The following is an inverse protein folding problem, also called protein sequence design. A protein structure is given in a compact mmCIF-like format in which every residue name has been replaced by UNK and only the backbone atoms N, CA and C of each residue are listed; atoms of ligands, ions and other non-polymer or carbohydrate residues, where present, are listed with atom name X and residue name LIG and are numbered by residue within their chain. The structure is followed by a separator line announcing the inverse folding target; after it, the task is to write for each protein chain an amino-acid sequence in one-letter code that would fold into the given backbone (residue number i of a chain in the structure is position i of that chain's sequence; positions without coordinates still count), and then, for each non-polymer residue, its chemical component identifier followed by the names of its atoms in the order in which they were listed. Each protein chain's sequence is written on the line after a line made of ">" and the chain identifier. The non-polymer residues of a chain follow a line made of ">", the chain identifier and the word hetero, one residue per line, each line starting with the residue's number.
data_IF_200464868611
#
_entry.id   IF_200464868611
#
_cell.length_a   1.000
_cell.length_b   1.000
_cell.length_c   1.000
_cell.angle_alpha   90.00
_cell.angle_beta   90.00
_cell.angle_gamma   90.00
#
_symmetry.space_group_name_H-M   'P 1'
#
loop_
_entity.id
_entity.type
_entity.pdbx_description
1 polymer ?
#
# COMPACT_ATOMS: atom_id res chain seq x y z
N UNK A 1 8.95 -20.72 -37.30
CA UNK A 1 9.32 -20.69 -35.51
C UNK A 1 9.02 -19.72 -35.08
N UNK A 2 7.74 -20.12 -34.40
CA UNK A 2 7.22 -18.33 -33.86
C UNK A 2 8.14 -18.24 -32.40
N UNK A 3 8.78 -17.15 -32.56
CA UNK A 3 9.82 -17.61 -31.04
C UNK A 3 9.18 -16.86 -30.11
N UNK A 4 8.62 -17.71 -29.41
CA UNK A 4 7.98 -17.63 -28.25
C UNK A 4 9.69 -17.93 -27.09
N UNK A 5 9.84 -16.78 -26.49
CA UNK A 5 10.94 -16.67 -25.93
C UNK A 5 10.52 -17.50 -24.34
N UNK A 6 10.98 -18.77 -24.76
CA UNK A 6 10.88 -19.53 -23.58
C UNK A 6 11.32 -19.65 -22.37
N UNK A 7 12.64 -18.73 -22.35
CA UNK A 7 12.96 -18.26 -21.40
C UNK A 7 13.40 -16.45 -20.66
N UNK A 8 11.95 -16.03 -20.34
CA UNK A 8 12.32 -14.73 -20.18
C UNK A 8 11.86 -15.13 -18.27
N UNK A 9 12.56 -14.73 -17.77
CA UNK A 9 12.37 -14.60 -16.13
C UNK A 9 12.86 -13.38 -15.79
N UNK A 10 12.46 -12.97 -14.71
CA UNK A 10 12.61 -11.45 -13.75
C UNK A 10 13.55 -11.86 -13.11
N UNK A 11 14.96 -11.12 -12.91
CA UNK A 11 15.58 -11.61 -12.44
C UNK A 11 15.70 -10.57 -10.76
N UNK A 12 14.84 -9.46 -11.24
CA UNK A 12 14.88 -8.12 -9.79
C UNK A 12 14.14 -7.10 -10.57
N UNK A 13 13.00 -6.70 -9.56
CA UNK A 13 12.45 -5.01 -9.75
C UNK A 13 13.01 -4.14 -9.19
N UNK A 14 13.63 -3.53 -9.84
CA UNK A 14 13.95 -1.97 -9.00
C UNK A 14 12.44 -1.12 -8.63
N UNK A 15 12.22 -0.73 -7.38
CA UNK A 15 11.40 -0.41 -7.06
C UNK A 15 9.80 -0.84 -6.35
N UNK A 16 9.90 -2.50 -7.09
CA UNK A 16 8.60 -3.30 -5.99
C UNK A 16 9.50 -4.10 -5.16
N UNK A 17 8.55 -4.34 -3.99
CA UNK A 17 8.97 -4.57 -2.30
C UNK A 17 9.94 -6.47 -2.90
N UNK A 18 11.41 -6.91 -2.98
CA UNK A 18 11.30 -7.89 -3.19
C UNK A 18 10.85 -9.13 -2.37
N UNK A 19 10.12 -9.09 -1.23
CA UNK A 19 9.59 -10.16 -0.31
C UNK A 19 8.18 -10.62 -1.11
N UNK A 20 7.44 -9.76 -1.79
CA UNK A 20 5.94 -10.04 -2.13
C UNK A 20 5.61 -11.01 -3.03
N UNK A 21 6.67 -11.59 -3.79
CA UNK A 21 6.58 -12.81 -4.48
C UNK A 21 7.44 -13.48 -5.17
N UNK A 22 7.76 -14.60 -5.18
CA UNK A 22 9.04 -14.97 -6.47
C UNK A 22 9.08 -14.68 -7.56
N UNK A 23 9.62 -14.10 -7.89
CA UNK A 23 9.98 -13.29 -9.57
C UNK A 23 10.41 -14.36 -10.38
N UNK A 24 10.73 -15.27 -9.89
CA UNK A 24 11.63 -16.31 -10.92
C UNK A 24 10.44 -16.97 -11.29
N UNK A 25 9.21 -16.84 -10.99
CA UNK A 25 7.90 -17.96 -11.59
C UNK A 25 7.03 -16.76 -12.38
N UNK A 26 7.25 -15.38 -12.17
CA UNK A 26 6.62 -14.49 -12.55
C UNK A 26 6.62 -14.73 -14.69
N UNK A 27 5.56 -14.71 -15.25
CA UNK A 27 5.19 -14.12 -16.54
C UNK A 27 5.82 -12.90 -16.67
N UNK A 28 6.82 -12.16 -17.28
CA UNK A 28 7.04 -10.75 -17.19
C UNK A 28 6.00 -9.68 -18.27
N UNK A 29 5.22 -10.80 -19.35
CA UNK A 29 4.30 -10.00 -20.02
C UNK A 29 3.01 -9.98 -18.93
N UNK A 30 2.77 -10.58 -18.23
CA UNK A 30 1.38 -10.78 -17.15
C UNK A 30 1.87 -10.22 -16.16
N UNK A 31 3.02 -9.49 -15.47
CA UNK A 31 3.14 -8.56 -14.92
C UNK A 31 3.28 -6.89 -15.43
N UNK A 32 3.91 -6.51 -16.48
CA UNK A 32 3.47 -6.17 -17.48
C UNK A 32 1.93 -5.23 -17.28
N UNK A 33 1.08 -5.96 -17.61
CA UNK A 33 -0.54 -5.83 -18.17
C UNK A 33 -0.88 -5.60 -16.66
N UNK A 34 -0.64 -6.26 -16.11
CA UNK A 34 -1.34 -6.01 -14.07
C UNK A 34 -0.25 -4.62 -13.97
N UNK A 35 0.86 -4.23 -14.21
CA UNK A 35 1.31 -2.42 -13.76
C UNK A 35 0.21 -1.94 -14.72
N UNK A 36 0.14 -2.39 -16.01
CA UNK A 36 -0.52 -1.46 -16.80
C UNK A 36 -1.65 -1.02 -16.39
N UNK A 37 -2.55 -2.34 -16.31
CA UNK A 37 -4.05 -2.02 -16.01
C UNK A 37 -4.66 -1.33 -14.91
N UNK A 38 -3.59 -1.48 -13.76
CA UNK A 38 -3.37 -1.07 -12.46
C UNK A 38 -3.42 0.86 -12.35
N UNK A 39 -2.56 1.15 -13.26
CA UNK A 39 -2.60 2.85 -13.43
C UNK A 39 -0.99 2.75 -12.95
N UNK A 40 -0.05 1.80 -12.53
CA UNK A 40 1.15 2.22 -11.06
C UNK A 40 2.34 2.86 -12.02
N UNK A 41 2.19 2.47 -13.43
CA UNK A 41 3.01 3.10 -15.12
C UNK A 41 3.18 4.41 -15.02
N UNK A 42 1.99 4.89 -14.62
CA UNK A 42 1.56 6.23 -15.11
C UNK A 42 1.10 7.67 -13.85
N UNK A 43 0.98 6.80 -12.70
CA UNK A 43 0.66 7.56 -11.59
C UNK A 43 1.79 7.18 -10.79
N UNK A 44 2.64 8.25 -9.85
CA UNK A 44 3.62 7.93 -8.68
C UNK A 44 2.90 7.81 -7.42
N UNK A 45 1.59 8.20 -7.46
CA UNK A 45 0.95 8.11 -6.47
C UNK A 45 0.55 6.74 -6.10
N UNK A 46 -0.01 6.10 -6.85
CA UNK A 46 -1.06 4.52 -7.27
C UNK A 46 0.86 3.91 -7.15
N UNK A 47 1.92 4.05 -7.73
CA UNK A 47 2.72 3.55 -7.47
C UNK A 47 3.40 3.43 -6.04
N UNK A 48 3.39 4.47 -5.14
CA UNK A 48 3.50 4.70 -3.87
C UNK A 48 2.86 3.70 -2.59
N UNK A 49 1.38 3.33 -3.15
CA UNK A 49 0.63 2.81 -2.60
C UNK A 49 0.68 1.24 -2.68
N UNK A 50 1.23 0.51 -4.58
CA UNK A 50 1.39 -0.41 -4.54
C UNK A 50 2.91 -0.98 -3.93
N UNK A 51 4.02 -0.03 -3.52
CA UNK A 51 5.10 -0.08 -2.72
C UNK A 51 4.17 -0.57 -1.18
N UNK A 52 3.59 0.11 -0.75
CA UNK A 52 3.35 0.04 0.36
C UNK A 52 2.48 -0.92 0.87
N UNK A 53 1.60 -1.50 0.02
CA UNK A 53 0.50 -2.42 -0.19
C UNK A 53 1.58 -3.96 -0.52
N UNK A 54 2.58 -3.69 -0.83
CA UNK A 54 3.42 -4.81 -1.23
C UNK A 54 3.95 -5.49 0.01
N UNK A 55 4.75 -4.32 0.89
CA UNK A 55 5.15 -4.85 2.22
C UNK A 55 4.46 -5.27 3.20
N UNK A 56 2.71 -5.26 3.18
CA UNK A 56 2.05 -5.72 4.37
C UNK A 56 1.10 -6.65 3.56
N UNK A 57 0.96 -6.62 2.56
CA UNK A 57 0.32 -7.83 1.42
C UNK A 57 0.90 -8.43 0.11
N UNK A 58 0.80 -9.31 -0.37
CA UNK A 58 1.25 -10.04 -1.20
C UNK A 58 1.07 -9.73 -2.67
N UNK A 59 1.76 -9.76 -4.12
CA UNK A 59 1.49 -9.42 -5.52
C UNK A 59 -0.08 -10.30 -5.77
N UNK A 60 -0.36 -11.48 -5.34
CA UNK A 60 -1.07 -11.93 -5.92
C UNK A 60 -2.50 -11.64 -5.35
N UNK A 61 -2.48 -10.90 -4.14
CA UNK A 61 -3.65 -9.96 -3.50
C UNK A 61 -3.85 -8.73 -4.56
N UNK A 62 -2.58 -8.39 -5.13
CA UNK A 62 -2.62 -7.03 -5.85
C UNK A 62 -3.37 -7.34 -7.27
N UNK A 63 -2.63 -8.39 -7.84
CA UNK A 63 -3.08 -9.14 -8.67
C UNK A 63 -4.43 -9.35 -8.91
N UNK A 64 -5.49 -9.91 -8.12
CA UNK A 64 -6.87 -10.05 -8.06
C UNK A 64 -7.43 -8.71 -7.93
N UNK A 65 -6.84 -8.15 -7.05
CA UNK A 65 -7.93 -6.61 -6.81
C UNK A 65 -7.68 -6.03 -8.17
N UNK A 66 -6.27 -5.70 -9.23
CA UNK A 66 -6.34 -5.32 -10.54
C UNK A 66 -7.73 -5.74 -11.71
N UNK A 67 -7.42 -7.26 -11.58
CA UNK A 67 -8.60 -8.33 -12.06
C UNK A 67 -9.88 -7.83 -11.98
N UNK A 68 -10.27 -7.09 -11.03
CA UNK A 68 -11.59 -7.04 -10.20
C UNK A 68 -11.86 -6.19 -10.47
N UNK A 69 -10.63 -4.93 -10.44
CA UNK A 69 -11.36 -3.45 -10.58
C UNK A 69 -10.33 -2.45 -11.72
N UNK A 70 -9.50 -3.13 -12.33
CA UNK A 70 -8.45 -2.79 -13.37
C UNK A 70 -7.99 -1.25 -12.20
N UNK A 71 -7.92 -0.05 -13.04
CA UNK A 71 -7.32 1.14 -12.09
C UNK A 71 -7.68 1.32 -10.71
N UNK A 72 -9.10 1.19 -11.07
CA UNK A 72 -9.28 1.27 -9.32
C UNK A 72 -9.10 0.39 -8.21
N UNK A 73 -7.90 -0.50 -8.72
CA UNK A 73 -7.70 -1.58 -7.27
C UNK A 73 -7.66 -0.98 -6.13
N UNK A 74 -7.22 0.33 -6.23
CA UNK A 74 -6.48 1.19 -4.75
C UNK A 74 -8.21 1.93 -4.18
N UNK A 75 -9.44 1.82 -4.66
CA UNK A 75 -10.23 2.41 -3.60
C UNK A 75 -10.57 2.43 -2.40
N UNK A 76 -9.83 1.27 -1.93
CA UNK A 76 -9.88 0.43 -0.45
C UNK A 76 -8.57 0.91 -0.21
N UNK A 77 -7.68 1.48 -0.42
CA UNK A 77 -6.73 1.87 -0.12
C UNK A 77 -6.26 3.20 0.11
N UNK A 78 -5.74 3.38 1.21
CA UNK A 78 -4.98 5.04 1.78
C UNK A 78 -3.83 4.99 2.68
N UNK A 79 -2.90 5.55 2.09
CA UNK A 79 -1.55 5.93 2.41
C UNK A 79 -1.18 7.24 3.01
N UNK A 80 -1.38 7.28 4.21
CA UNK A 80 -1.04 8.10 5.18
C UNK A 80 0.85 8.51 5.19
N UNK A 81 1.42 8.93 4.45
CA UNK A 81 2.58 9.32 3.76
C UNK A 81 3.23 9.79 5.19
N UNK A 82 4.27 9.68 5.76
CA UNK A 82 4.94 10.07 6.66
C UNK A 82 4.39 10.13 8.40
N UNK A 83 3.32 9.81 8.10
CA UNK A 83 2.26 9.69 9.24
C UNK A 83 2.81 8.58 9.97
N UNK A 84 3.07 8.64 11.59
CA UNK A 84 3.91 8.07 12.78
C UNK A 84 2.32 7.60 13.39
N UNK A 85 1.90 6.71 14.48
CA UNK A 85 0.56 6.05 14.63
C UNK A 85 0.34 7.30 15.91
N UNK A 86 1.23 8.07 16.45
CA UNK A 86 0.47 9.56 17.08
C UNK A 86 -0.04 10.45 16.33
N UNK A 87 0.55 10.51 15.01
CA UNK A 87 0.15 11.39 13.67
C UNK A 87 -1.07 11.16 13.34
N UNK A 88 -1.29 9.92 13.73
CA UNK A 88 -3.11 9.11 13.30
C UNK A 88 -4.01 9.12 13.80
N UNK A 89 -3.39 8.61 15.50
CA UNK A 89 -3.92 8.79 16.61
C UNK A 89 -4.59 10.50 16.58
N UNK A 90 -3.73 11.55 16.04
CA UNK A 90 -4.24 12.81 16.50
C UNK A 90 -5.14 13.00 15.31
N UNK A 91 -5.39 12.83 13.96
CA UNK A 91 -6.40 13.09 12.84
C UNK A 91 -7.58 11.97 13.07
N UNK A 92 -7.09 10.84 14.36
CA UNK A 92 -8.68 10.06 14.42
C UNK A 92 -9.29 11.11 15.50
N UNK A 93 -8.73 11.31 16.31
CA UNK A 93 -9.55 12.50 17.75
C UNK A 93 -9.95 13.78 16.50
N UNK A 94 -9.36 14.46 15.90
CA UNK A 94 -9.56 15.67 14.92
C UNK A 94 -10.88 15.17 14.74
N UNK A 95 -10.99 13.85 13.67
CA UNK A 95 -12.02 13.42 12.85
C UNK A 95 -13.77 13.26 14.01
N UNK A 96 -13.47 12.69 15.58
CA UNK A 96 -14.32 12.91 15.83
C UNK A 96 -15.27 13.68 16.60
N UNK A 97 -14.20 15.67 16.19
CA UNK A 97 -14.71 16.90 16.13
C UNK A 97 -14.73 17.25 17.29
N UNK A 98 -13.68 16.44 18.58
CA UNK A 98 -13.53 17.21 19.66
C UNK A 98 -12.63 18.69 19.31
N UNK A 99 -12.72 19.54 20.03
CA UNK A 99 -11.99 20.69 19.78
C UNK A 99 -11.02 20.16 21.14
N UNK A 100 -10.08 19.82 21.38
CA UNK A 100 -9.50 19.98 22.52
C UNK A 100 -8.07 20.46 22.27
N UNK A 101 -8.03 21.57 23.85
CA UNK A 101 -6.75 22.27 23.55
C UNK A 101 -5.88 21.70 23.37
N UNK A 102 -4.81 22.47 22.01
CA UNK A 102 -3.76 21.57 22.61
C UNK A 102 -2.40 21.33 23.63
N UNK A 103 -2.50 21.96 24.54
CA UNK A 103 -1.59 22.14 25.49
C UNK A 103 -2.53 20.51 26.71
N UNK A 104 -3.37 20.36 26.08
CA UNK A 104 -4.28 19.16 26.58
C UNK A 104 -3.66 17.98 26.13
N UNK A 105 -3.23 17.73 24.73
CA UNK A 105 -2.85 16.64 23.81
C UNK A 105 -1.57 15.99 24.62
N UNK A 106 -1.08 16.96 25.21
CA UNK A 106 0.33 16.58 26.48
C UNK A 106 0.14 15.38 27.49
N UNK A 107 -1.33 15.35 27.40
CA UNK A 107 -1.61 14.48 28.73
C UNK A 107 -2.32 13.02 27.92
N UNK A 108 -2.39 12.94 26.62
CA UNK A 108 -2.76 12.00 26.07
C UNK A 108 -1.83 10.80 25.42
N UNK A 109 -2.23 9.54 25.59
CA UNK A 109 -1.44 8.81 24.82
C UNK A 109 -1.77 8.50 23.22
N UNK A 110 -1.48 9.69 22.33
CA UNK A 110 -1.99 9.38 20.85
C UNK A 110 -1.37 8.18 19.81
N UNK A 111 -0.65 7.63 20.22
CA UNK A 111 -0.19 6.96 19.69
C UNK A 111 -0.79 5.52 19.70
N UNK A 112 -0.58 5.50 21.22
CA UNK A 112 -1.84 4.20 21.74
C UNK A 112 -2.99 4.24 21.12
N UNK A 113 -3.77 5.59 20.92
CA UNK A 113 -5.18 5.64 20.82
C UNK A 113 -5.22 5.41 19.35
N UNK A 114 -4.10 5.60 18.35
CA UNK A 114 -3.83 5.49 16.87
C UNK A 114 -3.80 4.12 16.47
N UNK A 115 -3.26 3.29 17.52
CA UNK A 115 -3.26 1.69 16.92
C UNK A 115 -4.28 1.23 17.57
N UNK A 116 -5.19 1.30 18.47
CA UNK A 116 -6.77 1.24 18.65
C UNK A 116 -7.71 1.49 17.72
N UNK A 117 -7.46 2.59 17.27
CA UNK A 117 -8.56 3.27 15.90
C UNK A 117 -8.05 2.34 14.59
N UNK A 118 -6.75 1.62 14.42
CA UNK A 118 -6.42 1.63 12.99
C UNK A 118 -6.20 -0.15 13.39
N UNK A 119 -6.46 -0.82 14.61
CA UNK A 119 -6.05 -2.35 14.90
C UNK A 119 -6.83 -3.27 13.80
N UNK A 120 -7.63 -2.71 13.52
CA UNK A 120 -8.28 -3.74 12.36
C UNK A 120 -7.78 -3.69 10.28
N UNK A 121 -7.10 -2.52 10.13
CA UNK A 121 -7.34 -2.40 8.84
C UNK A 121 -6.11 -1.29 8.48
N UNK A 122 -5.30 -0.68 9.17
CA UNK A 122 -4.02 -0.02 9.34
C UNK A 122 -2.93 -0.49 9.74
N UNK A 123 -1.68 -0.51 9.05
CA UNK A 123 -0.25 -1.21 9.12
C UNK A 123 0.44 -0.48 8.97
N UNK A 124 1.38 -0.57 9.63
CA UNK A 124 3.20 0.17 9.04
C UNK A 124 3.73 -0.16 8.23
N UNK A 125 4.37 0.64 7.70
CA UNK A 125 5.19 0.56 6.03
C UNK A 125 5.83 1.66 6.33
N UNK A 126 7.31 1.17 5.43
CA UNK A 126 8.69 2.00 5.58
C UNK A 126 8.64 4.06 5.52
N UNK A 127 7.09 4.43 4.58
CA UNK A 127 6.88 5.53 4.10
C UNK A 127 5.84 5.75 5.16
N UNK A 128 5.16 5.33 6.33
CA UNK A 128 4.22 6.03 7.13
C UNK A 128 3.14 4.78 7.54
N UNK A 129 1.73 4.94 7.27
CA UNK A 129 0.77 3.85 7.62
C UNK A 129 -0.12 3.67 6.26
N UNK A 130 -0.16 2.15 6.22
CA UNK A 130 -1.33 1.92 4.96
C UNK A 130 -2.53 1.83 5.76
N UNK A 131 -3.36 2.07 5.12
CA UNK A 131 -5.15 1.33 5.26
C UNK A 131 -5.89 1.00 4.39
N UNK A 132 -6.53 -0.58 4.68
CA UNK A 132 -6.42 -1.25 3.80
C UNK A 132 -8.14 -1.66 3.91
N UNK A 133 -9.21 -1.53 3.24
CA UNK A 133 -10.53 -1.70 3.71
C UNK A 133 -11.38 -2.83 2.88
#
# INVERSE_FOLDING_TARGET
>A
MDGIDEELFIQDIEGIYDRSVNWDYMNPENLFNTLYESGVLTNDYKYKELCAFLEVKNYDDFEELVKNRGENWDDNVNLWSGFTWEDYGKEMLDCCGYNIPEHLLDFFDLERYGKYCGDYNVYECENGLIEIY
#
